data_IF_348070899644
#
_entry.id   IF_348070899644
#
_cell.length_a   1.000
_cell.length_b   1.000
_cell.length_c   1.000
_cell.angle_alpha   90.00
_cell.angle_beta   90.00
_cell.angle_gamma   90.00
#
_symmetry.space_group_name_H-M   'P 1'
#
loop_
_entity.id
_entity.type
_entity.pdbx_description
1 polymer ?
#
# COMPACT_ATOMS: atom_id res chain seq x y z
N UNK A 1 27.14 12.10 -1.16
CA UNK A 1 26.94 10.62 -1.43
C UNK A 1 25.94 10.48 -0.63
N UNK A 2 25.04 10.02 -1.80
CA UNK A 2 22.92 10.18 -1.35
C UNK A 2 22.72 8.94 -1.16
N UNK A 3 23.66 8.03 0.08
CA UNK A 3 23.31 6.81 0.36
C UNK A 3 21.78 7.01 1.42
N UNK A 4 21.09 7.82 1.61
CA UNK A 4 19.96 7.74 2.50
C UNK A 4 18.58 7.53 1.13
N UNK A 5 18.83 8.63 0.34
CA UNK A 5 17.72 8.63 -0.97
C UNK A 5 18.05 7.69 -1.76
N UNK A 6 19.17 7.02 -2.10
CA UNK A 6 19.31 5.64 -2.71
C UNK A 6 18.70 4.49 -1.85
N UNK A 7 19.14 4.59 -0.81
CA UNK A 7 17.97 3.08 0.45
C UNK A 7 16.73 3.12 0.13
N UNK A 8 16.13 4.48 0.13
CA UNK A 8 14.92 5.07 0.50
C UNK A 8 14.25 4.41 -0.99
N UNK A 9 14.89 4.92 -2.00
CA UNK A 9 14.84 4.22 -3.67
C UNK A 9 14.33 2.14 -3.64
N UNK A 10 15.42 1.92 -3.00
CA UNK A 10 15.33 0.28 -2.80
C UNK A 10 14.43 0.19 -2.44
N UNK A 11 13.85 0.66 -0.97
CA UNK A 11 12.74 0.08 0.17
C UNK A 11 11.82 -0.05 -0.79
N UNK A 12 11.28 1.26 -1.32
CA UNK A 12 10.01 1.54 -2.06
C UNK A 12 10.03 0.53 -3.05
N UNK A 13 11.04 0.65 -4.10
CA UNK A 13 10.70 -0.79 -4.91
C UNK A 13 10.66 -1.85 -4.40
N UNK A 14 11.54 -2.50 -3.51
CA UNK A 14 11.22 -3.75 -2.56
C UNK A 14 9.57 -4.14 -2.43
N UNK A 15 9.07 -3.01 -2.08
CA UNK A 15 7.70 -2.98 -1.86
C UNK A 15 6.23 -2.92 -2.32
N UNK A 16 6.90 -2.57 -3.41
CA UNK A 16 5.66 -2.61 -4.74
C UNK A 16 5.92 -3.74 -5.60
N UNK A 17 7.19 -4.45 -5.36
CA UNK A 17 7.65 -5.69 -6.42
C UNK A 17 6.59 -6.69 -4.96
N UNK A 18 6.52 -6.43 -3.94
CA UNK A 18 5.79 -7.53 -2.80
C UNK A 18 4.63 -7.66 -2.53
N UNK A 19 4.07 -5.95 -2.75
CA UNK A 19 2.82 -5.83 -2.94
C UNK A 19 1.92 -6.31 -4.49
N UNK A 20 2.61 -6.57 -5.12
CA UNK A 20 2.36 -7.07 -6.29
C UNK A 20 2.21 -8.91 -6.44
N UNK A 21 3.40 -9.25 -5.93
CA UNK A 21 3.26 -10.66 -6.01
C UNK A 21 2.28 -10.88 -4.98
N UNK A 22 2.36 -10.25 -3.63
CA UNK A 22 1.01 -10.54 -3.04
C UNK A 22 -0.45 -10.63 -3.64
N UNK A 23 -0.86 -9.68 -4.01
CA UNK A 23 -1.95 -9.48 -5.06
C UNK A 23 -2.04 -10.33 -6.29
N UNK A 24 -0.81 -11.09 -7.03
CA UNK A 24 -0.89 -12.04 -8.23
C UNK A 24 -1.29 -13.43 -7.13
N UNK A 25 -0.76 -13.48 -5.80
CA UNK A 25 -0.69 -15.03 -5.40
C UNK A 25 -2.16 -14.98 -4.74
N UNK A 26 -2.81 -14.15 -4.23
CA UNK A 26 -3.97 -14.08 -3.29
C UNK A 26 -5.25 -13.34 -3.83
N UNK A 27 -4.97 -12.42 -4.75
CA UNK A 27 -6.26 -11.54 -5.24
C UNK A 27 -5.99 -11.56 -6.96
N UNK A 28 -5.36 -12.68 -7.75
CA UNK A 28 -5.51 -12.73 -9.32
C UNK A 28 -6.48 -12.18 -10.16
N UNK A 29 -7.67 -12.11 -9.91
CA UNK A 29 -8.48 -11.92 -10.82
C UNK A 29 -8.74 -10.06 -10.27
N UNK A 30 -8.29 -9.43 -9.28
CA UNK A 30 -8.69 -8.06 -8.46
C UNK A 30 -7.27 -7.36 -9.06
N UNK A 31 -6.12 -7.70 -9.60
CA UNK A 31 -4.89 -7.64 -9.98
C UNK A 31 -5.62 -7.31 -11.53
N UNK A 32 -5.84 -8.44 -12.06
CA UNK A 32 -6.12 -7.98 -13.47
C UNK A 32 -7.58 -6.80 -13.93
N UNK A 33 -7.96 -6.26 -12.69
CA UNK A 33 -8.79 -5.01 -12.95
C UNK A 33 -8.32 -3.94 -12.29
N UNK A 34 -6.81 -3.88 -12.02
CA UNK A 34 -5.82 -2.99 -11.51
C UNK A 34 -6.46 -2.60 -9.79
N UNK A 35 -5.20 -2.38 -9.23
CA UNK A 35 -5.15 -2.06 -7.95
C UNK A 35 -4.16 -0.31 -7.86
N UNK A 36 -5.00 0.24 -6.67
CA UNK A 36 -4.24 1.49 -6.13
C UNK A 36 -3.28 0.90 -5.47
N UNK A 37 -1.62 1.75 -5.61
CA UNK A 37 -1.14 1.57 -4.68
C UNK A 37 -0.67 2.97 -4.07
N UNK A 38 -0.80 3.70 -2.51
CA UNK A 38 -0.04 5.09 -2.27
C UNK A 38 0.56 4.97 -0.93
N UNK A 39 1.50 5.92 -1.16
CA UNK A 39 2.67 5.93 -0.34
C UNK A 39 1.71 7.26 0.51
N UNK A 40 1.94 7.07 2.09
CA UNK A 40 1.41 8.26 2.73
C UNK A 40 2.36 8.63 3.49
N UNK A 41 2.35 9.90 4.71
CA UNK A 41 3.26 10.26 5.05
C UNK A 41 3.88 9.47 6.21
N UNK A 42 4.49 9.02 6.90
CA UNK A 42 5.18 8.45 8.12
C UNK A 42 4.10 8.57 9.52
N UNK A 43 3.99 7.92 9.87
CA UNK A 43 3.12 7.16 11.16
C UNK A 43 3.81 7.74 12.32
N UNK A 44 2.99 8.24 13.34
CA UNK A 44 3.78 8.37 14.69
C UNK A 44 3.86 6.57 15.45
N UNK A 45 4.82 6.75 16.09
CA UNK A 45 5.26 5.46 16.41
C UNK A 45 3.77 4.35 17.56
N UNK A 46 3.05 5.38 18.14
CA UNK A 46 2.07 5.30 18.42
C UNK A 46 0.42 5.53 18.14
N UNK A 47 0.52 5.96 16.67
CA UNK A 47 -0.56 5.54 16.30
C UNK A 47 -1.05 4.58 15.18
N UNK A 48 -0.53 3.53 15.90
CA UNK A 48 -1.20 2.09 15.31
C UNK A 48 -2.57 1.69 15.19
N UNK A 49 -3.36 2.89 15.31
CA UNK A 49 -4.86 2.66 15.15
C UNK A 49 -5.15 3.78 13.92
N UNK A 50 -4.33 4.64 13.19
CA UNK A 50 -4.69 5.25 12.50
C UNK A 50 -4.68 4.92 10.92
N UNK A 51 -5.81 4.80 10.60
CA UNK A 51 -6.13 4.05 8.93
C UNK A 51 -4.76 5.01 8.08
N UNK A 52 -4.14 4.27 6.82
CA UNK A 52 -3.17 5.13 6.68
C UNK A 52 -3.78 5.50 5.58
N UNK A 53 -4.78 5.69 5.35
CA UNK A 53 -5.64 6.70 4.32
C UNK A 53 -5.99 7.76 4.39
N UNK A 54 -6.08 7.86 5.91
CA UNK A 54 -6.55 9.08 6.26
C UNK A 54 -5.16 10.06 6.54
N UNK A 55 -3.64 9.51 6.11
CA UNK A 55 -2.86 10.17 6.07
C UNK A 55 -2.03 11.16 4.61
N UNK A 56 -1.82 12.49 4.94
CA UNK A 56 -1.22 12.90 3.73
C UNK A 56 -1.08 11.86 2.74
N UNK A 57 -1.47 12.23 1.78
CA UNK A 57 -0.61 11.23 0.02
C UNK A 57 0.63 12.09 0.28
N UNK A 58 1.76 11.48 -0.46
CA UNK A 58 3.08 11.56 -1.32
C UNK A 58 2.87 10.90 -2.37
N UNK A 59 2.31 10.22 -2.91
CA UNK A 59 3.08 8.97 -4.26
C UNK A 59 1.80 7.96 -4.58
N UNK A 60 1.43 7.72 -5.73
CA UNK A 60 0.66 6.75 -6.02
C UNK A 60 1.04 6.34 -7.17
N UNK A 61 0.26 5.03 -7.63
CA UNK A 61 0.49 4.07 -8.29
C UNK A 61 -0.37 3.34 -8.57
N UNK A 62 -0.38 2.66 -10.00
CA UNK A 62 -1.35 2.30 -10.33
C UNK A 62 -0.53 0.76 -10.77
N UNK A 63 -1.24 -0.53 -10.33
CA UNK A 63 -0.52 -1.52 -10.43
C UNK A 63 -1.43 -2.69 -11.25
N UNK A 64 -1.43 -3.41 -12.11
CA UNK A 64 -2.18 -4.31 -12.56
C UNK A 64 -1.30 -5.41 -12.98
N UNK A 65 -1.70 -6.71 -13.46
CA UNK A 65 -0.86 -7.73 -13.90
C UNK A 65 0.58 -7.86 -14.86
N UNK A 66 0.60 -6.63 -15.52
CA UNK A 66 1.68 -6.52 -16.52
C UNK A 66 2.98 -5.45 -15.99
N UNK A 67 2.36 -4.77 -14.93
CA UNK A 67 3.40 -3.75 -13.89
C UNK A 67 2.97 -2.81 -13.17
N UNK A 68 3.93 -1.90 -12.48
CA UNK A 68 3.11 -1.02 -11.68
C UNK A 68 3.85 0.43 -12.15
N UNK A 69 2.93 1.20 -12.89
CA UNK A 69 3.11 2.45 -13.12
C UNK A 69 3.36 3.36 -12.27
N UNK A 70 4.14 4.67 -11.77
CA UNK A 70 3.29 5.73 -11.46
C UNK A 70 2.49 6.49 -11.91
N UNK A 71 1.51 7.41 -10.88
CA UNK A 71 0.67 7.57 -11.30
C UNK A 71 0.43 9.56 -10.41
N UNK A 72 -0.05 10.47 -11.36
CA UNK A 72 -0.18 11.69 -10.03
C UNK A 72 -1.29 11.22 -8.53
N UNK A 73 -0.72 12.53 -8.05
CA UNK A 73 -1.31 12.12 -6.44
C UNK A 73 -2.76 12.42 -6.96
N UNK A 74 -3.59 12.92 -7.52
CA UNK A 74 -4.90 14.02 -7.75
C UNK A 74 -5.53 12.61 -8.83
N UNK A 75 -5.24 12.14 -9.37
CA UNK A 75 -5.59 10.89 -9.78
C UNK A 75 -6.02 9.62 -8.79
N UNK A 76 -5.24 9.40 -7.93
CA UNK A 76 -5.66 8.55 -6.80
C UNK A 76 -6.66 9.08 -6.04
N UNK A 77 -6.31 10.52 -5.16
CA UNK A 77 -7.69 11.57 -4.67
C UNK A 77 -8.88 11.35 -5.64
N UNK A 78 -9.10 11.39 -6.76
CA UNK A 78 -10.22 11.80 -7.65
C UNK A 78 -10.85 10.25 -7.22
N UNK A 79 -9.90 9.25 -7.53
CA UNK A 79 -10.86 8.30 -7.26
C UNK A 79 -11.04 7.49 -5.88
N UNK A 80 -10.52 8.38 -4.67
CA UNK A 80 -11.00 7.99 -3.81
C UNK A 80 -12.26 8.92 -3.29
N UNK A 81 -12.22 9.79 -3.42
CA UNK A 81 -13.76 10.74 -3.79
C UNK A 81 -14.89 10.03 -4.30
N UNK A 82 -14.72 9.34 -5.65
CA UNK A 82 -15.70 8.67 -6.35
C UNK A 82 -16.16 7.35 -5.58
N UNK A 83 -15.50 6.87 -4.83
CA UNK A 83 -15.72 5.22 -3.51
C UNK A 83 -15.82 5.55 -2.50
N UNK A 84 -15.51 6.57 -2.21
CA UNK A 84 -16.33 7.53 -0.75
C UNK A 84 -17.91 7.34 -0.75
N UNK A 85 -18.68 7.93 -1.88
CA UNK A 85 -20.29 7.73 -1.29
C UNK A 85 -20.91 6.00 -1.72
N UNK A 86 -20.01 5.17 -2.65
CA UNK A 86 -20.59 3.79 -2.88
C UNK A 86 -20.71 2.63 -2.16
N UNK A 87 -19.96 2.43 -1.17
CA UNK A 87 -20.38 1.76 0.38
C UNK A 87 -19.04 0.25 -0.49
N UNK A 88 -18.53 -0.08 0.49
CA UNK A 88 -17.46 -1.15 -0.10
C UNK A 88 -18.22 -2.68 -0.23
N UNK A 89 -18.81 -2.46 -0.84
CA UNK A 89 -19.95 -3.87 -1.13
C UNK A 89 -19.42 -4.99 -2.31
N UNK A 90 -18.92 -4.38 -3.49
CA UNK A 90 -18.78 -5.04 -4.64
C UNK A 90 -17.27 -6.33 -4.66
N UNK A 91 -17.41 -7.52 -4.45
CA UNK A 91 -15.96 -7.99 -5.18
C UNK A 91 -15.57 -7.73 -7.03
N UNK A 92 -16.70 -6.81 -7.87
CA UNK A 92 -15.86 -5.90 -8.65
C UNK A 92 -15.18 -4.61 -8.36
N UNK A 93 -14.94 -4.21 -7.03
CA UNK A 93 -14.13 -2.71 -6.67
C UNK A 93 -12.87 -3.20 -7.31
N UNK A 94 -11.93 -2.32 -7.91
CA UNK A 94 -10.64 -1.98 -8.15
C UNK A 94 -10.33 -1.95 -6.40
N UNK A 95 -8.54 -3.31 -6.39
CA UNK A 95 -8.13 -2.96 -5.59
C UNK A 95 -7.62 -1.72 -4.65
N UNK A 96 -7.21 -1.57 -3.18
CA UNK A 96 -5.97 -0.45 -3.12
C UNK A 96 -4.88 -1.12 -1.69
N UNK A 97 -3.52 -0.93 -1.65
CA UNK A 97 -2.59 -1.19 -1.03
C UNK A 97 -1.91 0.32 -0.67
N UNK A 98 -2.47 0.48 0.68
CA UNK A 98 -2.17 1.80 1.33
C UNK A 98 -0.43 1.64 1.89
N UNK A 99 0.18 2.45 2.18
CA UNK A 99 1.18 2.20 3.33
C UNK A 99 2.30 3.68 3.40
N UNK A 100 2.70 3.62 4.51
CA UNK A 100 3.42 4.57 5.73
C UNK A 100 4.51 4.01 6.21
N UNK A 101 5.72 4.92 6.10
CA UNK A 101 6.43 4.71 7.17
C UNK A 101 6.33 4.74 9.06
N UNK A 102 6.94 4.26 9.77
CA UNK A 102 7.02 4.02 10.84
C UNK A 102 8.76 5.01 10.93
N UNK A 103 8.60 5.53 12.18
CA UNK A 103 9.52 6.60 13.13
C UNK A 103 10.86 5.44 12.67
N UNK A 104 10.46 4.11 13.48
CA UNK A 104 11.85 3.58 13.23
C UNK A 104 11.95 2.85 11.76
N UNK A 105 13.27 2.88 11.43
CA UNK A 105 13.80 2.16 10.13
C UNK A 105 13.88 0.91 10.49
N UNK A 106 13.63 -0.48 9.48
CA UNK A 106 13.02 0.04 8.03
C UNK A 106 11.54 -0.90 8.21
N UNK A 107 10.91 0.06 8.96
CA UNK A 107 9.54 -0.70 9.06
C UNK A 107 8.26 0.05 8.65
N UNK A 108 7.52 -0.45 8.03
CA UNK A 108 6.07 0.43 7.20
C UNK A 108 4.82 -0.80 7.76
N UNK A 109 4.04 -0.02 7.82
CA UNK A 109 2.56 -0.11 7.90
C UNK A 109 1.88 -0.01 6.32
N UNK A 110 1.31 -1.41 6.24
CA UNK A 110 0.77 -1.46 5.29
C UNK A 110 -1.28 -1.60 5.35
N UNK A 111 -1.75 -0.80 4.45
CA UNK A 111 -3.46 -1.21 4.88
C UNK A 111 -4.34 -1.43 3.45
N UNK A 112 -4.22 -3.13 3.31
CA UNK A 112 -4.83 -3.36 2.17
C UNK A 112 -6.38 -3.26 2.17
N UNK A 113 -7.36 -2.35 1.41
CA UNK A 113 -8.40 -2.01 1.37
C UNK A 113 -9.26 -2.89 0.22
N UNK A 114 -10.50 -3.26 0.33
CA UNK A 114 -11.34 -3.74 -1.37
C UNK A 114 -10.55 -4.83 -1.97
N UNK A 115 -9.95 -5.64 -1.17
CA UNK A 115 -9.72 -7.06 -1.71
C UNK A 115 -9.72 -8.07 -0.43
N UNK A 116 -9.35 -9.90 -1.44
CA UNK A 116 -9.63 -10.20 -0.09
C UNK A 116 -7.62 -10.77 0.54
N UNK A 117 -6.79 -9.83 -0.08
CA UNK A 117 -5.97 -9.09 0.62
C UNK A 117 -6.12 -9.06 2.62
N UNK A 118 -6.23 -9.62 3.78
CA UNK A 118 -6.71 -9.85 4.32
C UNK A 118 -6.02 -8.54 5.14
N UNK A 119 -7.77 -7.81 4.83
CA UNK A 119 -8.12 -6.09 5.34
C UNK A 119 -7.26 -5.73 6.92
N UNK A 120 -7.00 -4.79 7.03
CA UNK A 120 -6.07 -4.69 8.14
C UNK A 120 -4.51 -4.76 8.23
N UNK A 121 -3.76 -3.34 9.17
CA UNK A 121 -2.60 -3.14 9.22
C UNK A 121 -1.61 -4.02 8.91
N UNK A 122 -1.06 -4.61 8.17
CA UNK A 122 0.26 -5.65 8.28
C UNK A 122 1.44 -4.49 8.43
N UNK A 123 2.26 -4.84 9.39
CA UNK A 123 3.27 -4.21 9.97
C UNK A 123 4.56 -5.24 9.32
N UNK A 124 5.49 -4.66 8.80
CA UNK A 124 6.59 -4.90 7.74
C UNK A 124 7.95 -4.76 7.86
N UNK A 125 8.88 -5.39 8.09
CA UNK A 125 10.10 -4.48 7.52
C UNK A 125 10.80 -5.03 6.44
N UNK A 126 11.07 -3.85 6.13
CA UNK A 126 11.81 -4.06 4.36
C UNK A 126 13.17 -3.99 4.50
N UNK A 127 14.09 -4.44 3.77
CA UNK A 127 15.45 -4.22 3.50
C UNK A 127 15.49 -4.32 2.05
N UNK A 128 16.63 -3.83 1.46
CA UNK A 128 16.89 -3.29 0.27
C UNK A 128 16.54 -4.70 -0.96
N UNK A 129 16.36 -6.03 -0.33
CA UNK A 129 16.13 -6.96 -1.14
C UNK A 129 14.93 -8.04 -0.79
N UNK A 130 14.12 -7.91 0.46
CA UNK A 130 13.47 -8.38 0.83
C UNK A 130 12.51 -7.59 2.02
N UNK A 131 11.27 -8.18 1.69
CA UNK A 131 9.77 -7.57 2.48
C UNK A 131 9.70 -8.60 3.59
N UNK A 132 10.00 -8.41 5.42
CA UNK A 132 9.12 -9.53 6.12
C UNK A 132 7.92 -8.60 6.70
N UNK A 133 6.97 -10.01 6.79
CA UNK A 133 5.56 -9.89 7.41
C UNK A 133 5.86 -9.91 8.97
N UNK A 134 6.03 -9.18 9.57
CA UNK A 134 6.04 -9.27 11.46
C UNK A 134 4.74 -9.37 11.96
N UNK A 135 3.71 -8.72 11.31
CA UNK A 135 2.14 -8.74 12.25
C UNK A 135 1.08 -8.57 10.80
N UNK A 136 0.24 -9.18 11.19
CA UNK A 136 -1.26 -8.85 9.99
C UNK A 136 -2.03 -8.73 11.36
N UNK A 137 -2.53 -7.60 11.48
CA UNK A 137 -3.82 -7.08 12.35
C UNK A 137 -5.12 -7.32 11.38
N UNK A 138 -6.22 -7.73 12.09
CA UNK A 138 -7.69 -7.30 11.42
C UNK A 138 -8.19 -6.32 12.34
N UNK A 139 -8.46 -5.38 11.23
CA UNK A 139 -9.49 -4.35 11.70
C UNK A 139 -11.16 -4.52 11.27
N UNK A 140 -11.47 -5.04 12.98
CA UNK A 140 -12.59 -5.43 13.15
C UNK A 140 -13.86 -4.33 13.11
#
# INVERSE_FOLDING_TARGET
MNVSEDSAQSEQSCLLEFLQDEWRRRSPVQLRRGVWISQHEAVAADALEVSVLSLPLRRAWWMDWDGIEPRQALSFKRFCDYLSPRGAQAPYEIGMSNFAAFPQAPFYCIDNTRGPLDGGGWRVRVTSSAVEVLERRWMS
#
